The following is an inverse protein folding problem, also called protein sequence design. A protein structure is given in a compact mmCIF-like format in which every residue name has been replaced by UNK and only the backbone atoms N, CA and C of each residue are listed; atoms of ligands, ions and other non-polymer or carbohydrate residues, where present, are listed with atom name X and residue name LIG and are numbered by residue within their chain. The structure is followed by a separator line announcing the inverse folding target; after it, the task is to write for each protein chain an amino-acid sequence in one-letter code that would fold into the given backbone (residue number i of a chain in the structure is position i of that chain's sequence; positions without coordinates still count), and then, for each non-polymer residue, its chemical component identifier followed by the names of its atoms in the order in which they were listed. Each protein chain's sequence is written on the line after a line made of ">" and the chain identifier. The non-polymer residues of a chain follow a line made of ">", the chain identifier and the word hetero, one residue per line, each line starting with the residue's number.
data_IF_403010287211
#
_entry.id   IF_403010287211
#
_cell.length_a   1.000
_cell.length_b   1.000
_cell.length_c   1.000
_cell.angle_alpha   90.00
_cell.angle_beta   90.00
_cell.angle_gamma   90.00
#
_symmetry.space_group_name_H-M   'P 1'
#
loop_
_entity.id
_entity.type
_entity.pdbx_description
1 polymer ?
#
# COMPACT_ATOMS: atom_id res chain seq x y z
N UNK A 1 11.47 -1.88 3.83
CA UNK A 1 10.24 -2.29 4.07
C UNK A 1 9.05 -2.67 2.40
N UNK A 2 8.64 -3.82 2.77
CA UNK A 2 7.42 -3.93 1.60
C UNK A 2 6.28 -4.53 2.17
N UNK A 3 4.87 -4.38 1.85
CA UNK A 3 3.66 -4.65 2.39
C UNK A 3 3.01 -5.30 1.28
N UNK A 4 2.08 -6.19 1.49
CA UNK A 4 1.89 -7.56 0.77
C UNK A 4 0.04 -7.55 1.47
N UNK A 5 -1.01 -7.92 0.44
CA UNK A 5 -1.96 -7.95 0.94
C UNK A 5 -2.59 -9.68 1.39
N UNK A 6 -2.21 -9.88 2.49
CA UNK A 6 -2.65 -11.15 2.93
C UNK A 6 -4.23 -11.58 3.34
N UNK A 7 -4.76 -10.67 3.82
CA UNK A 7 -6.28 -11.04 3.81
C UNK A 7 -7.09 -10.09 3.24
N UNK A 8 -8.59 -10.55 2.73
CA UNK A 8 -9.45 -9.54 2.38
C UNK A 8 -10.60 -9.36 2.77
N UNK A 9 -11.07 -8.86 3.70
CA UNK A 9 -12.70 -8.90 4.29
C UNK A 9 -13.62 -8.78 3.71
N UNK A 10 -13.81 -8.03 3.11
CA UNK A 10 -15.13 -8.43 1.56
C UNK A 10 -15.03 -9.44 0.78
N UNK A 11 -15.68 -10.79 1.16
CA UNK A 11 -15.83 -11.87 0.61
C UNK A 11 -16.12 -11.35 -1.20
N UNK A 12 -16.56 -10.60 -1.29
CA UNK A 12 -16.84 -10.28 -3.01
C UNK A 12 -15.80 -9.74 -3.78
N UNK A 13 -15.07 -9.75 -3.21
CA UNK A 13 -13.47 -9.52 -3.67
C UNK A 13 -11.89 -10.40 -3.91
N UNK A 14 -12.42 -11.39 -3.15
CA UNK A 14 -11.69 -12.48 -2.90
C UNK A 14 -10.83 -12.53 -4.15
N UNK A 15 -11.61 -12.84 -5.66
CA UNK A 15 -10.87 -12.99 -6.95
C UNK A 15 -10.46 -11.80 -7.49
N UNK A 16 -10.79 -10.15 -7.04
CA UNK A 16 -10.33 -9.46 -7.35
C UNK A 16 -8.73 -9.80 -7.97
N UNK A 17 -8.76 -9.16 -9.42
CA UNK A 17 -7.33 -8.32 -9.79
C UNK A 17 -7.44 -6.88 -10.13
N UNK A 18 -5.89 -6.75 -10.16
CA UNK A 18 -5.32 -5.20 -10.10
C UNK A 18 -5.44 -5.20 -12.07
N UNK A 19 -6.80 -5.40 -12.81
CA UNK A 19 -6.82 -4.64 -13.90
C UNK A 19 -6.11 -3.69 -14.52
N UNK A 20 -6.34 -2.51 -13.79
CA UNK A 20 -5.48 -1.04 -14.12
C UNK A 20 -3.79 -0.96 -13.70
N UNK A 21 -3.73 -1.73 -13.03
CA UNK A 21 -2.17 -1.43 -12.81
C UNK A 21 -1.93 -1.67 -14.17
N UNK A 22 -0.74 -0.95 -14.56
CA UNK A 22 0.09 -0.32 -15.13
C UNK A 22 1.65 -1.43 -15.45
N UNK A 23 1.89 -2.16 -14.57
CA UNK A 23 3.24 -2.69 -14.12
C UNK A 23 3.12 -3.83 -13.86
N UNK A 24 4.00 -4.71 -13.04
CA UNK A 24 4.02 -5.70 -13.49
C UNK A 24 2.81 -7.03 -12.38
N UNK A 25 1.90 -5.91 -11.77
CA UNK A 25 0.79 -6.71 -10.91
C UNK A 25 -0.40 -6.48 -11.96
N UNK A 26 -0.61 -6.19 -13.13
CA UNK A 26 -1.62 -6.10 -14.00
C UNK A 26 -1.98 -7.34 -14.29
N UNK A 27 -3.32 -7.63 -13.73
CA UNK A 27 -4.28 -8.93 -14.21
C UNK A 27 -3.47 -9.80 -13.17
N UNK A 28 -2.98 -9.79 -11.99
CA UNK A 28 -2.49 -10.57 -11.06
C UNK A 28 -3.96 -9.93 -10.18
N UNK A 29 -3.47 -11.12 -9.48
CA UNK A 29 -4.62 -11.44 -7.88
C UNK A 29 -4.43 -10.12 -7.00
N UNK A 30 -5.20 -9.52 -6.28
CA UNK A 30 -5.31 -8.21 -4.89
C UNK A 30 -5.10 -9.41 -4.02
N UNK A 31 -5.43 -10.52 -3.47
CA UNK A 31 -5.10 -11.42 -2.54
C UNK A 31 -3.64 -12.06 -2.96
N UNK A 32 -2.49 -11.86 -2.29
CA UNK A 32 -1.19 -11.78 -2.11
C UNK A 32 -0.14 -10.93 -2.92
N UNK A 33 -0.66 -9.74 -3.30
CA UNK A 33 -0.44 -8.44 -3.73
C UNK A 33 0.53 -7.80 -3.48
N UNK A 34 1.65 -7.79 -3.21
CA UNK A 34 2.86 -6.86 -2.89
C UNK A 34 2.54 -5.22 -3.76
N UNK A 35 1.92 -4.29 -2.47
CA UNK A 35 1.71 -3.12 -2.82
C UNK A 35 2.52 -2.16 -2.38
N UNK A 36 3.25 -2.31 -1.39
CA UNK A 36 4.58 -1.40 -0.73
C UNK A 36 5.89 -2.11 -1.48
N UNK A 37 6.19 -1.11 -2.06
CA UNK A 37 7.97 -1.25 -2.35
C UNK A 37 8.74 -0.42 -2.20
N UNK A 38 9.85 -1.21 -2.23
CA UNK A 38 11.30 -0.30 -1.86
C UNK A 38 11.37 0.83 -0.86
N UNK A 39 10.77 0.79 0.34
CA UNK A 39 10.79 1.67 1.26
C UNK A 39 12.35 1.50 1.61
N UNK A 40 12.78 2.98 2.63
CA UNK A 40 13.99 2.63 2.71
C UNK A 40 13.73 3.15 4.44
N UNK A 41 14.36 2.60 5.23
CA UNK A 41 14.01 3.67 7.05
C UNK A 41 15.15 4.27 6.88
N UNK A 42 14.80 5.59 7.55
CA UNK A 42 15.13 6.88 7.51
C UNK A 42 14.85 7.12 8.89
N UNK A 43 15.91 6.89 10.32
CA UNK A 43 15.35 7.10 11.62
C UNK A 43 14.21 5.99 12.18
N UNK A 44 13.11 6.75 12.31
CA UNK A 44 12.03 6.05 12.86
C UNK A 44 10.47 5.95 11.86
N UNK A 45 11.08 5.82 10.59
CA UNK A 45 10.36 6.04 9.33
C UNK A 45 10.79 5.56 8.27
N UNK A 46 9.94 5.33 7.11
CA UNK A 46 9.91 4.58 6.05
C UNK A 46 9.80 5.42 4.89
N UNK A 47 11.07 6.16 3.93
CA UNK A 47 10.54 6.56 2.88
C UNK A 47 10.89 6.35 1.55
N UNK A 48 10.85 6.90 0.45
CA UNK A 48 11.57 6.72 -1.24
C UNK A 48 11.10 5.87 -1.54
N UNK A 49 10.22 4.58 -1.22
CA UNK A 49 9.23 4.18 -1.71
C UNK A 49 7.95 4.08 -2.52
N UNK A 50 7.08 3.32 -2.84
CA UNK A 50 5.81 3.73 -3.28
C UNK A 50 5.11 2.39 -2.67
N UNK A 51 3.30 3.02 -2.72
CA UNK A 51 2.17 1.78 -2.49
C UNK A 51 1.49 2.27 -3.69
N UNK A 52 1.06 1.15 -4.62
CA UNK A 52 -0.49 1.09 -5.32
C UNK A 52 -1.80 0.92 -4.74
N UNK A 53 -2.40 1.92 -5.20
CA UNK A 53 -4.19 1.78 -4.79
C UNK A 53 -4.52 0.33 -6.28
N UNK A 54 -4.63 -0.97 -5.61
CA UNK A 54 -5.33 -1.94 -6.70
C UNK A 54 -6.61 -1.59 -7.43
N UNK A 55 -7.66 -1.08 -7.07
CA UNK A 55 -8.31 -0.41 -7.84
C UNK A 55 -8.98 0.32 -8.57
N UNK A 56 -7.54 1.80 -8.27
CA UNK A 56 -7.84 2.66 -9.81
C UNK A 56 -6.26 2.16 -10.38
N UNK A 57 -5.23 1.00 -10.21
CA UNK A 57 -3.85 1.02 -10.70
C UNK A 57 -3.25 1.95 -10.42
N UNK A 58 -3.30 3.07 -9.80
CA UNK A 58 -2.05 4.51 -9.51
C UNK A 58 -1.58 3.70 -8.67
N UNK A 59 0.06 4.47 -8.70
CA UNK A 59 1.11 4.28 -7.67
C UNK A 59 1.79 5.70 -6.97
N UNK A 60 1.50 5.52 -5.44
CA UNK A 60 1.72 6.41 -5.27
C UNK A 60 3.16 7.25 -4.61
N UNK A 61 3.96 8.28 -4.17
CA UNK A 61 5.37 7.71 -3.43
C UNK A 61 4.39 7.88 -2.10
N UNK A 62 5.58 7.31 -1.15
CA UNK A 62 5.01 6.55 0.11
C UNK A 62 5.86 6.46 1.53
N UNK A 63 5.37 7.26 2.31
CA UNK A 63 5.86 7.29 4.08
C UNK A 63 5.43 6.29 4.89
N UNK A 64 5.97 5.75 5.34
CA UNK A 64 5.08 5.01 6.54
C UNK A 64 5.99 5.67 8.13
N UNK A 65 4.66 5.68 9.06
CA UNK A 65 5.33 6.14 10.57
C UNK A 65 4.48 5.20 11.88
N UNK A 66 4.88 4.93 12.69
CA UNK A 66 3.93 4.43 14.18
C UNK A 66 4.36 5.60 15.17
N UNK A 67 2.73 6.14 14.89
CA UNK A 67 2.40 7.10 16.12
C UNK A 67 1.19 6.36 17.00
N UNK A 68 1.32 6.62 17.92
CA UNK A 68 -0.32 6.11 19.09
C UNK A 68 -0.34 4.63 18.86
N UNK A 69 0.99 3.97 18.27
CA UNK A 69 0.57 2.72 18.19
C UNK A 69 -0.24 1.64 17.09
N UNK A 70 -0.61 3.27 16.28
CA UNK A 70 -0.79 2.54 14.80
C UNK A 70 0.04 3.42 13.80
N UNK A 71 0.29 2.22 12.80
CA UNK A 71 0.74 2.40 11.74
C UNK A 71 0.14 3.86 10.60
N UNK A 72 0.96 4.68 10.21
CA UNK A 72 0.53 6.09 9.68
C UNK A 72 0.86 5.40 8.15
N UNK A 73 0.25 5.19 7.04
CA UNK A 73 0.20 4.90 6.09
C UNK A 73 0.32 6.58 4.97
N UNK A 74 0.68 6.96 4.33
CA UNK A 74 0.80 8.39 3.83
C UNK A 74 1.28 8.05 2.12
N UNK A 75 0.43 8.58 1.04
CA UNK A 75 0.63 8.32 0.02
C UNK A 75 0.26 10.33 -0.57
N UNK A 76 1.30 10.02 -1.62
CA UNK A 76 1.65 11.79 -2.21
C UNK A 76 1.15 11.53 -3.51
N UNK A 77 0.91 12.87 -3.89
CA UNK A 77 0.47 12.81 -5.63
C UNK A 77 0.93 14.40 -5.67
N UNK A 78 2.43 14.88 -6.16
CA UNK A 78 3.05 15.87 -5.88
C UNK A 78 2.98 16.18 -4.79
N UNK A 79 2.44 17.84 -4.48
CA UNK A 79 2.73 18.08 -3.00
C UNK A 79 0.81 17.90 -2.03
N UNK A 80 0.32 17.05 -2.48
CA UNK A 80 -1.05 16.61 -2.15
C UNK A 80 -0.72 15.22 -1.57
N UNK A 81 -1.65 14.97 -0.27
CA UNK A 81 -1.17 13.95 0.39
C UNK A 81 -2.01 13.32 0.87
N UNK A 82 -2.76 12.18 1.30
CA UNK A 82 -3.44 11.58 1.88
C UNK A 82 -2.82 10.73 3.19
N UNK A 83 -3.22 10.67 4.41
CA UNK A 83 -2.42 9.62 5.27
C UNK A 83 -4.16 8.73 5.40
N UNK A 84 -3.67 7.22 5.80
CA UNK A 84 -4.59 6.40 6.20
C UNK A 84 -3.86 5.79 7.85
N UNK A 85 -4.69 5.61 9.07
CA UNK A 85 -4.09 4.81 9.57
C UNK A 85 -4.76 3.13 10.05
N UNK A 86 -3.45 2.62 10.05
CA UNK A 86 -3.88 1.24 10.07
C UNK A 86 -3.15 0.42 11.46
N UNK A 87 -4.53 -0.16 11.85
CA UNK A 87 -4.22 -0.40 12.98
C UNK A 87 -3.70 -1.74 12.61
N UNK A 88 -3.13 -2.54 14.04
CA UNK A 88 -2.08 -3.66 14.02
C UNK A 88 -3.33 -4.83 13.79
N UNK A 89 -2.68 -5.64 12.66
CA UNK A 89 -3.95 -6.89 12.61
C UNK A 89 -3.34 -7.78 13.63
N UNK A 90 -4.54 -9.01 14.41
CA UNK A 90 -4.01 -9.69 15.43
C UNK A 90 -3.78 -11.18 14.64
#
# INVERSE_FOLDING_TARGET
>A
ATGRIVEIFDKTKLDKTCATCTDDRKGKNVLGMEIIRNMEKDGQEWEGGTIVDPDNGKVYDCRLWLEDGMLKVRGYVAFFYRTQEWVRGK
#
